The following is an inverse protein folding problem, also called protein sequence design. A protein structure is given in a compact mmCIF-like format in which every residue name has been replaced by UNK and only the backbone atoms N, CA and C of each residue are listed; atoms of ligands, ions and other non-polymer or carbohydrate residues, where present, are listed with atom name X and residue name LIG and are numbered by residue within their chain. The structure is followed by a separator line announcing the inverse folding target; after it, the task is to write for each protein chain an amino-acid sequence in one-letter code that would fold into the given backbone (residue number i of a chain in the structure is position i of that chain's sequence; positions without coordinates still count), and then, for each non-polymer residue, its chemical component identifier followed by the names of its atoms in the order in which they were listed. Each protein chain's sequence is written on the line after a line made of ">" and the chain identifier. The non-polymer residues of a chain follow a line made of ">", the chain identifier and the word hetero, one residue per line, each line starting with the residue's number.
data_IF_864664524243
#
_entry.id   IF_864664524243
#
_cell.length_a   1.000
_cell.length_b   1.000
_cell.length_c   1.000
_cell.angle_alpha   90.00
_cell.angle_beta   90.00
_cell.angle_gamma   90.00
#
_symmetry.space_group_name_H-M   'P 1'
#
loop_
_entity.id
_entity.type
_entity.pdbx_description
1 polymer ?
#
# COMPACT_ATOMS: atom_id res chain seq x y z
N UNK A 1 26.15 1.37 -9.32
CA UNK A 1 25.20 1.50 -8.15
C UNK A 1 23.58 1.93 -9.17
N UNK A 2 22.98 1.29 -9.34
CA UNK A 2 21.41 1.60 -9.56
C UNK A 2 20.58 1.54 -8.50
N UNK A 3 20.96 3.28 -7.85
CA UNK A 3 20.32 3.77 -8.02
C UNK A 3 19.32 3.63 -8.06
N UNK A 4 18.39 4.19 -6.74
CA UNK A 4 17.12 4.39 -6.33
C UNK A 4 16.07 5.30 -7.17
N UNK A 5 15.84 4.43 -8.40
CA UNK A 5 15.05 5.05 -9.66
C UNK A 5 13.78 4.90 -9.15
N UNK A 6 13.18 5.43 -8.53
CA UNK A 6 11.61 5.89 -8.74
C UNK A 6 10.77 4.98 -7.59
N UNK A 7 10.84 4.44 -6.39
CA UNK A 7 9.61 4.28 -5.61
C UNK A 7 8.46 4.88 -6.07
N UNK A 8 8.60 6.52 -5.99
CA UNK A 8 7.48 6.85 -6.24
C UNK A 8 7.21 6.74 -8.06
N UNK A 9 7.34 5.75 -9.09
CA UNK A 9 6.97 6.13 -10.22
C UNK A 9 5.94 5.01 -11.17
N UNK A 10 5.84 3.43 -9.67
CA UNK A 10 5.27 2.50 -10.57
C UNK A 10 3.68 2.10 -9.86
N UNK A 11 3.41 3.32 -8.85
CA UNK A 11 2.24 2.93 -8.24
C UNK A 11 1.28 3.80 -8.62
N UNK A 12 1.95 5.20 -9.49
CA UNK A 12 0.91 6.00 -9.44
C UNK A 12 -0.01 5.70 -11.13
N UNK A 13 0.44 4.58 -11.64
CA UNK A 13 -0.43 3.64 -13.12
C UNK A 13 -1.40 3.18 -12.79
N UNK A 14 -2.07 2.51 -11.46
CA UNK A 14 -2.84 1.85 -10.79
C UNK A 14 -3.96 2.78 -10.40
N UNK A 15 -3.57 4.11 -9.99
CA UNK A 15 -4.69 4.99 -9.58
C UNK A 15 -5.65 5.71 -10.81
N UNK A 16 -4.62 5.65 -12.07
CA UNK A 16 -5.61 5.99 -13.06
C UNK A 16 -6.57 5.80 -13.94
N UNK A 17 -6.50 4.17 -13.25
CA UNK A 17 -7.31 3.40 -14.49
C UNK A 17 -8.50 3.08 -14.14
N UNK A 18 -9.04 3.57 -12.77
CA UNK A 18 -9.70 3.67 -12.08
C UNK A 18 -11.35 4.68 -13.00
N UNK A 19 -11.03 5.65 -13.11
CA UNK A 19 -11.19 6.84 -14.05
C UNK A 19 -12.76 6.12 -14.77
N UNK A 20 -12.22 5.35 -15.93
CA UNK A 20 -13.02 4.80 -16.62
C UNK A 20 -14.44 4.26 -16.40
N UNK A 21 -14.56 4.07 -14.98
CA UNK A 21 -16.08 3.35 -14.55
C UNK A 21 -17.10 3.69 -14.39
N UNK A 22 -17.57 5.23 -15.02
CA UNK A 22 -18.81 6.17 -14.23
C UNK A 22 -19.89 5.74 -14.80
N UNK A 23 -19.99 4.64 -16.45
CA UNK A 23 -21.18 4.28 -16.90
C UNK A 23 -21.58 2.89 -17.23
N UNK A 24 -22.26 2.31 -16.51
CA UNK A 24 -22.99 1.84 -17.02
C UNK A 24 -24.27 0.59 -15.77
N UNK A 25 -25.40 0.66 -15.86
CA UNK A 25 -26.54 0.10 -15.45
C UNK A 25 -27.21 -1.06 -15.06
N UNK A 26 -27.03 -1.67 -14.42
CA UNK A 26 -27.59 -2.76 -13.60
C UNK A 26 -27.20 -3.54 -12.23
N UNK A 27 -28.07 -3.36 -11.19
CA UNK A 27 -27.65 -3.73 -10.04
C UNK A 27 -27.56 -5.31 -9.70
N UNK A 28 -26.98 -6.16 -10.06
CA UNK A 28 -26.33 -7.09 -9.42
C UNK A 28 -25.70 -7.19 -7.70
N UNK A 29 -25.92 -8.07 -6.90
CA UNK A 29 -25.92 -7.77 -5.65
C UNK A 29 -24.27 -7.41 -5.38
N UNK A 30 -23.63 -8.77 -6.20
CA UNK A 30 -22.16 -8.66 -6.10
C UNK A 30 -21.31 -7.28 -6.77
N UNK A 31 -22.36 -6.85 -7.53
CA UNK A 31 -21.47 -5.09 -8.45
C UNK A 31 -21.73 -4.24 -7.57
N UNK A 32 -22.94 -4.77 -6.77
CA UNK A 32 -23.00 -3.25 -5.42
C UNK A 32 -21.76 -3.42 -4.27
N UNK A 33 -21.63 -5.04 -4.13
CA UNK A 33 -20.67 -5.21 -3.02
C UNK A 33 -18.76 -4.92 -3.49
N UNK A 34 -18.64 -5.34 -5.04
CA UNK A 34 -17.66 -4.66 -5.99
C UNK A 34 -17.17 -3.71 -5.45
N UNK A 35 -18.33 -2.13 -5.70
CA UNK A 35 -18.19 -0.99 -6.22
C UNK A 35 -17.81 -0.17 -4.06
N UNK A 36 -18.53 -0.68 -4.04
CA UNK A 36 -18.58 -0.40 -1.86
C UNK A 36 -17.46 -0.71 -1.75
N UNK A 37 -16.77 -2.10 -2.12
CA UNK A 37 -15.10 -2.49 -1.18
C UNK A 37 -14.24 -1.15 -2.12
N UNK A 38 -14.63 -1.09 -3.53
CA UNK A 38 -13.70 -0.02 -4.67
C UNK A 38 -13.30 1.24 -3.82
N UNK A 39 -14.67 1.68 -3.27
CA UNK A 39 -14.52 3.10 -2.59
C UNK A 39 -14.02 3.24 -1.60
N UNK A 40 -14.52 2.00 -0.64
CA UNK A 40 -13.38 1.60 0.76
C UNK A 40 -11.52 2.16 0.63
N UNK A 41 -11.55 1.06 -0.52
CA UNK A 41 -10.13 1.39 -1.27
C UNK A 41 -9.38 2.79 -1.77
N UNK A 42 -10.18 3.49 -2.17
CA UNK A 42 -10.32 4.76 -3.09
C UNK A 42 -10.18 5.74 -1.83
N UNK A 43 -10.90 5.94 -1.37
CA UNK A 43 -11.42 6.75 -0.02
C UNK A 43 -10.60 6.58 1.03
N UNK A 44 -10.06 5.48 1.47
CA UNK A 44 -9.07 4.92 2.74
C UNK A 44 -7.87 4.11 3.00
N UNK A 45 -7.72 3.13 1.62
CA UNK A 45 -6.73 2.24 1.27
C UNK A 45 -5.58 3.02 0.45
N UNK A 46 -5.85 3.73 -0.73
CA UNK A 46 -4.87 3.99 -1.14
C UNK A 46 -4.40 5.35 -1.08
N UNK A 47 -4.99 6.63 -0.25
CA UNK A 47 -4.49 7.74 0.06
C UNK A 47 -3.41 7.60 1.57
N UNK A 48 -3.57 6.20 2.34
CA UNK A 48 -2.78 6.36 3.41
C UNK A 48 -1.44 4.88 2.60
N UNK A 49 -1.36 4.67 1.93
CA UNK A 49 -0.66 3.39 0.75
C UNK A 49 0.23 4.71 0.51
N UNK A 50 -0.06 5.12 -0.48
CA UNK A 50 0.57 6.46 -1.37
C UNK A 50 1.22 7.09 0.06
N UNK A 51 0.92 7.67 1.44
CA UNK A 51 1.66 8.61 1.98
C UNK A 51 2.39 7.89 2.72
N UNK A 52 2.33 6.55 2.92
CA UNK A 52 3.83 5.75 3.68
C UNK A 52 4.31 5.06 2.63
N UNK A 53 4.37 5.03 1.41
CA UNK A 53 5.20 5.01 -0.01
C UNK A 53 6.24 6.50 0.16
N UNK A 54 5.72 7.33 0.16
CA UNK A 54 6.24 8.83 -0.03
C UNK A 54 7.64 9.02 1.42
N UNK A 55 6.39 8.67 2.49
CA UNK A 55 7.51 8.42 3.58
C UNK A 55 8.81 7.54 3.75
N UNK A 56 8.36 6.13 3.31
CA UNK A 56 9.44 5.16 3.15
C UNK A 56 10.46 5.45 1.94
N UNK A 57 10.44 6.09 0.82
CA UNK A 57 10.92 6.73 -0.17
C UNK A 57 11.98 7.80 0.59
N UNK A 58 11.66 8.49 0.95
CA UNK A 58 12.00 9.64 2.08
C UNK A 58 13.25 8.84 3.26
N UNK A 59 12.61 7.75 3.60
CA UNK A 59 13.81 6.84 4.32
C UNK A 59 14.53 6.70 3.80
N UNK A 60 14.55 6.17 2.28
CA UNK A 60 15.78 5.67 1.61
C UNK A 60 16.37 6.32 1.40
N UNK A 61 16.11 7.50 1.10
CA UNK A 61 16.73 8.90 0.66
C UNK A 61 18.06 8.83 1.81
N UNK A 62 17.21 9.51 3.35
CA UNK A 62 17.87 9.91 4.31
C UNK A 62 19.29 8.43 4.74
N UNK A 63 18.49 7.40 4.71
CA UNK A 63 19.28 5.99 4.64
C UNK A 63 20.58 6.19 3.84
N UNK A 64 20.57 6.27 2.56
CA UNK A 64 21.52 6.76 1.59
C UNK A 64 22.33 7.54 1.88
N UNK A 65 21.87 8.84 2.77
CA UNK A 65 22.46 10.16 3.11
C UNK A 65 23.43 9.77 4.07
N UNK A 66 22.96 8.77 4.87
CA UNK A 66 24.04 8.69 6.75
C UNK A 66 22.95 10.01 7.38
N UNK A 67 21.75 10.27 6.93
CA UNK A 67 21.09 11.58 8.00
C UNK A 67 19.70 10.61 8.61
N UNK A 68 19.17 9.71 8.60
CA UNK A 68 18.48 9.05 8.80
C UNK A 68 18.22 8.98 10.12
N UNK A 69 19.18 9.23 11.18
CA UNK A 69 19.05 8.99 12.52
C UNK A 69 18.32 10.94 13.02
N UNK A 70 19.06 11.88 12.02
CA UNK A 70 18.54 13.10 12.28
C UNK A 70 17.75 13.53 12.00
N UNK A 71 17.11 13.03 10.79
CA UNK A 71 15.63 13.30 9.86
C UNK A 71 14.80 12.58 10.49
N UNK A 72 14.78 11.70 11.26
CA UNK A 72 14.03 10.52 11.90
C UNK A 72 13.23 11.11 13.50
N UNK A 73 14.69 11.82 13.99
CA UNK A 73 14.53 12.10 15.05
C UNK A 73 14.28 13.64 15.55
N UNK A 74 15.01 14.20 14.64
CA UNK A 74 14.50 15.29 14.67
C UNK A 74 13.87 16.51 13.47
N UNK A 75 13.67 15.99 12.57
CA UNK A 75 12.73 16.62 11.49
C UNK A 75 11.76 16.04 11.19
N UNK A 76 11.63 15.44 12.11
CA UNK A 76 9.64 14.72 11.99
C UNK A 76 9.53 13.31 11.30
N UNK A 77 10.69 12.77 11.08
CA UNK A 77 10.49 11.72 10.32
C UNK A 77 9.70 10.38 11.52
N UNK A 78 10.01 10.57 12.83
CA UNK A 78 9.41 10.04 13.88
C UNK A 78 7.99 10.43 14.38
N UNK A 79 7.33 10.99 13.90
CA UNK A 79 6.32 12.06 14.03
C UNK A 79 5.44 11.60 13.14
N UNK A 80 6.07 11.98 11.40
CA UNK A 80 5.19 10.82 10.54
C UNK A 80 4.98 9.50 10.66
N UNK A 81 6.11 8.87 11.10
CA UNK A 81 6.13 7.42 11.15
C UNK A 81 4.95 6.87 11.75
N UNK A 82 4.63 7.74 12.89
CA UNK A 82 3.81 7.55 14.23
C UNK A 82 2.36 7.79 13.80
N UNK A 83 2.28 8.78 12.68
CA UNK A 83 0.68 9.06 12.35
C UNK A 83 0.65 7.84 10.77
N UNK A 84 0.96 7.90 10.41
CA UNK A 84 1.44 6.82 9.58
C UNK A 84 0.63 5.04 10.36
N UNK A 85 1.43 5.13 10.83
CA UNK A 85 0.91 3.73 11.83
C UNK A 85 -0.55 3.52 12.29
N UNK A 86 -0.55 5.18 12.93
CA UNK A 86 -2.23 4.83 13.74
C UNK A 86 -3.20 5.24 12.05
N UNK A 87 -2.88 5.70 11.02
CA UNK A 87 -3.84 5.66 9.93
C UNK A 87 -3.74 4.05 9.27
N UNK A 88 -2.63 3.63 8.85
CA UNK A 88 -2.72 2.36 8.75
C UNK A 88 -3.31 1.04 9.48
N UNK A 89 -3.37 1.55 10.84
CA UNK A 89 -4.30 0.63 11.77
C UNK A 89 -5.74 0.90 11.64
N UNK A 90 -6.29 2.47 11.62
CA UNK A 90 -7.67 2.38 11.47
C UNK A 90 -8.20 1.70 9.94
N UNK A 91 -7.39 1.97 8.92
CA UNK A 91 -7.62 1.47 7.57
C UNK A 91 -7.71 -0.26 7.94
N UNK A 92 -6.83 -0.84 8.68
CA UNK A 92 -7.30 -2.35 8.92
C UNK A 92 -8.17 -2.71 9.48
N UNK A 93 -8.56 -2.30 10.52
CA UNK A 93 -9.94 -2.33 11.38
C UNK A 93 -10.93 -1.93 10.12
N UNK A 94 -11.39 -0.60 9.39
CA UNK A 94 -12.11 -0.61 8.34
C UNK A 94 -12.04 -1.40 6.76
N UNK A 95 -10.87 -2.02 6.92
CA UNK A 95 -10.93 -3.34 5.63
C UNK A 95 -11.35 -4.65 6.50
N UNK A 96 -10.95 -4.81 7.56
CA UNK A 96 -11.57 -6.28 8.08
C UNK A 96 -13.30 -5.84 8.75
N UNK A 97 -13.52 -5.50 8.66
CA UNK A 97 -14.94 -4.76 8.85
C UNK A 97 -15.39 -4.84 7.72
N UNK A 98 -15.68 -4.26 6.40
CA UNK A 98 -16.26 -5.04 5.57
C UNK A 98 -16.42 -6.01 5.14
N UNK A 99 -17.71 -6.46 5.00
CA UNK A 99 -18.35 -8.26 4.22
C UNK A 99 -18.00 -7.81 2.70
N UNK A 100 -17.10 -8.87 2.03
CA UNK A 100 -17.28 -9.15 1.02
C UNK A 100 -17.25 -10.69 0.53
N UNK A 101 -17.76 -10.83 -0.37
CA UNK A 101 -18.69 -12.61 -0.56
C UNK A 101 -18.43 -12.64 -1.77
N UNK A 102 -17.64 -12.26 -2.68
CA UNK A 102 -17.70 -12.33 -4.05
C UNK A 102 -15.92 -13.18 -4.29
N UNK A 103 -16.64 -14.25 -5.24
CA UNK A 103 -14.78 -14.68 -5.44
C UNK A 103 -13.82 -14.39 -5.54
N UNK A 104 -13.86 -12.85 -6.40
CA UNK A 104 -13.05 -11.91 -6.86
C UNK A 104 -12.80 -10.72 -5.61
N UNK A 105 -13.42 -10.35 -4.67
CA UNK A 105 -13.29 -9.16 -3.65
C UNK A 105 -12.61 -10.32 -2.45
N UNK A 106 -13.02 -11.47 -2.56
CA UNK A 106 -12.25 -12.26 -0.84
C UNK A 106 -10.61 -12.18 -1.18
N UNK A 107 -10.18 -12.79 -2.21
CA UNK A 107 -8.76 -12.22 -2.71
C UNK A 107 -8.46 -11.32 -2.81
N UNK A 108 -8.95 -10.13 -3.23
CA UNK A 108 -8.78 -8.65 -3.44
C UNK A 108 -7.85 -8.21 -1.74
N UNK A 109 -9.32 -8.67 -0.79
CA UNK A 109 -9.50 -8.08 0.56
C UNK A 109 -8.04 -8.79 0.87
N UNK A 110 -7.85 -9.75 0.95
CA UNK A 110 -6.46 -11.05 1.53
C UNK A 110 -5.31 -10.37 1.02
N UNK A 111 -4.74 -9.49 -0.33
CA UNK A 111 -3.95 -8.96 -0.56
C UNK A 111 -3.99 -7.68 0.22
N UNK A 112 -4.86 -6.63 0.19
CA UNK A 112 -4.76 -5.56 0.97
C UNK A 112 -4.62 -5.65 2.27
N UNK A 113 -4.61 -6.81 3.16
CA UNK A 113 -4.81 -7.28 4.35
C UNK A 113 -3.04 -7.57 4.59
N UNK A 114 -2.62 -8.41 3.69
CA UNK A 114 -1.15 -8.48 3.80
C UNK A 114 -0.39 -7.19 3.33
N UNK A 115 -0.86 -6.45 2.56
CA UNK A 115 -0.06 -5.18 2.03
C UNK A 115 0.04 -4.24 3.47
N UNK A 116 -1.21 -3.92 3.93
CA UNK A 116 -1.32 -3.35 5.37
C UNK A 116 -0.58 -3.97 6.22
N UNK A 117 -0.05 -5.35 6.69
CA UNK A 117 0.50 -6.02 7.58
C UNK A 117 2.09 -5.71 7.18
N UNK A 118 2.45 -5.58 5.58
CA UNK A 118 3.66 -5.28 4.92
C UNK A 118 4.20 -3.51 5.39
N UNK A 119 3.43 -3.08 5.28
CA UNK A 119 3.70 -1.54 5.50
C UNK A 119 3.77 -1.36 7.11
N UNK A 120 2.71 -2.06 8.01
CA UNK A 120 3.11 -2.08 9.83
C UNK A 120 4.43 -2.22 9.83
N UNK A 121 4.88 -3.46 9.79
CA UNK A 121 6.09 -4.38 9.38
C UNK A 121 7.26 -3.40 9.07
N UNK A 122 7.18 -2.76 7.55
CA UNK A 122 8.16 -1.71 7.32
C UNK A 122 8.13 -0.20 8.28
N UNK A 123 7.40 0.19 9.10
CA UNK A 123 7.31 1.76 9.90
C UNK A 123 7.91 1.16 11.04
N UNK A 124 7.83 -0.68 11.17
CA UNK A 124 8.02 -0.30 12.95
C UNK A 124 9.43 -0.99 12.31
N UNK A 125 9.82 -1.26 11.28
CA UNK A 125 11.63 -1.60 11.39
C UNK A 125 12.25 -0.06 11.18
N UNK A 126 11.55 1.20 10.91
CA UNK A 126 12.02 2.44 10.69
C UNK A 126 11.84 2.82 12.03
N UNK A 127 11.05 2.45 13.02
CA UNK A 127 11.09 3.02 14.53
C UNK A 127 11.98 2.25 15.45
N UNK A 128 12.39 0.84 15.19
CA UNK A 128 13.41 0.34 16.04
C UNK A 128 14.81 0.24 15.48
N UNK A 129 14.93 0.73 13.73
CA UNK A 129 16.21 1.41 13.12
C UNK A 129 16.54 2.87 13.98
N UNK A 130 15.91 3.31 14.49
CA UNK A 130 16.23 4.67 15.64
C UNK A 130 16.91 4.27 16.83
N UNK A 131 15.67 3.23 17.61
CA UNK A 131 16.42 3.17 18.81
C UNK A 131 17.55 2.39 19.24
N UNK A 132 18.40 1.92 17.70
CA UNK A 132 19.84 0.86 18.26
C UNK A 132 20.77 1.45 18.25
N UNK A 133 21.85 1.11 19.18
CA UNK A 133 22.92 1.86 19.23
C UNK A 133 24.14 1.26 17.73
N UNK A 134 23.70 -0.33 17.45
CA UNK A 134 24.71 0.01 15.94
C UNK A 134 24.66 0.37 15.35
N UNK A 135 25.50 0.36 14.27
CA UNK A 135 25.09 1.38 12.80
C UNK A 135 23.87 0.75 12.07
N UNK A 136 23.12 2.18 12.23
CA UNK A 136 21.70 1.24 11.58
C UNK A 136 21.86 0.97 10.38
N UNK A 137 22.82 1.68 9.26
CA UNK A 137 22.53 1.09 8.23
C UNK A 137 22.83 -0.22 7.61
N UNK A 138 23.89 -0.75 7.91
CA UNK A 138 24.15 -2.21 7.79
C UNK A 138 22.75 -3.05 7.76
N UNK A 139 22.21 -3.03 8.76
CA UNK A 139 21.40 -3.98 9.25
C UNK A 139 20.20 -3.80 8.43
N UNK A 140 19.52 -2.35 8.99
CA UNK A 140 18.61 -2.12 8.21
C UNK A 140 18.30 -1.69 6.67
N UNK A 141 19.30 -1.53 6.40
CA UNK A 141 18.98 -1.18 4.64
C UNK A 141 18.28 -2.73 3.94
N UNK A 142 19.08 -3.61 4.27
CA UNK A 142 18.93 -5.03 3.83
C UNK A 142 17.41 -5.66 4.10
N UNK A 143 16.86 -5.17 5.63
CA UNK A 143 15.56 -5.75 5.68
C UNK A 143 14.61 -4.61 5.16
N UNK A 144 14.86 -3.39 5.05
CA UNK A 144 14.14 -2.11 4.45
C UNK A 144 13.79 -2.25 2.99
N UNK A 145 14.83 -2.82 2.31
CA UNK A 145 15.06 -3.25 0.33
C UNK A 145 13.94 -4.38 1.14
N UNK A 146 14.52 -5.41 1.50
CA UNK A 146 13.12 -6.76 1.12
C UNK A 146 12.00 -6.92 1.04
N UNK A 147 11.72 -5.48 2.59
CA UNK A 147 10.30 -5.42 2.90
C UNK A 147 9.22 -4.32 1.64
N UNK A 148 10.29 -3.21 1.28
CA UNK A 148 9.81 -2.29 0.01
C UNK A 148 10.03 -3.74 -0.90
N UNK A 149 10.66 -4.72 -1.57
CA UNK A 149 10.47 -5.63 -2.37
C UNK A 149 8.85 -6.59 -2.23
N UNK A 150 8.58 -7.11 -0.72
CA UNK A 150 7.70 -7.33 -0.53
C UNK A 150 6.22 -6.62 -0.65
N UNK A 151 6.05 -5.53 -0.65
CA UNK A 151 5.13 -4.42 -0.89
C UNK A 151 5.14 -4.10 -2.57
N UNK A 152 6.24 -4.65 -2.83
CA UNK A 152 6.17 -4.45 -5.35
C UNK A 152 4.99 -5.70 -5.14
N UNK A 153 5.37 -6.91 -4.77
CA UNK A 153 4.65 -8.48 -5.01
C UNK A 153 3.90 -8.40 -4.54
N UNK A 154 3.05 -7.63 -3.50
CA UNK A 154 1.83 -7.53 -3.42
C UNK A 154 1.02 -7.06 -4.28
N UNK A 155 1.49 -5.40 -4.23
CA UNK A 155 0.86 -4.62 -5.58
C UNK A 155 0.59 -4.71 -6.78
N UNK A 156 1.80 -5.52 -7.24
CA UNK A 156 1.49 -6.19 -8.43
C UNK A 156 0.24 -7.53 -8.82
N UNK A 157 0.52 -8.13 -7.43
CA UNK A 157 -0.61 -9.31 -7.10
C UNK A 157 -2.56 -8.42 -7.25
N UNK A 158 -2.24 -7.10 -6.78
CA UNK A 158 -3.05 -6.46 -6.75
C UNK A 158 -3.66 -5.72 -7.98
N UNK A 159 -2.87 -5.39 -8.69
CA UNK A 159 -3.20 -5.12 -9.82
C UNK A 159 -3.44 -5.96 -10.92
N UNK A 160 -3.28 -7.91 -10.85
CA UNK A 160 -3.75 -8.92 -11.42
C UNK A 160 -4.87 -9.03 -11.00
N UNK A 161 -5.20 -9.10 -9.97
CA UNK A 161 -6.59 -9.60 -8.98
C UNK A 161 -7.67 -8.09 -9.76
N UNK A 162 -7.23 -6.51 -9.95
CA UNK A 162 -8.22 -5.83 -10.47
C UNK A 162 -8.68 -6.09 -11.88
N UNK A 163 -7.55 -6.37 -12.70
CA UNK A 163 -7.75 -6.70 -14.30
C UNK A 163 -8.46 -8.02 -14.32
N UNK A 164 -8.15 -8.88 -13.43
CA UNK A 164 -9.44 -10.24 -13.70
C UNK A 164 -10.39 -9.73 -13.29
N UNK A 165 -10.85 -8.72 -12.38
CA UNK A 165 -12.31 -8.30 -11.95
C UNK A 165 -12.84 -7.22 -13.44
N UNK A 166 -11.54 -6.55 -14.45
CA UNK A 166 -12.02 -6.61 -15.62
C UNK A 166 -12.62 -7.39 -16.71
N UNK A 167 -11.54 -8.17 -17.17
CA UNK A 167 -11.79 -9.33 -17.75
C UNK A 167 -12.95 -10.41 -17.99
N UNK A 168 -13.06 -10.27 -16.39
CA UNK A 168 -14.47 -11.39 -16.60
C UNK A 168 -15.95 -10.79 -17.03
N UNK A 169 -15.84 -9.11 -16.48
CA UNK A 169 -16.82 -8.70 -17.01
C UNK A 169 -16.98 -8.56 -19.01
N UNK A 170 -15.75 -8.59 -19.31
CA UNK A 170 -16.02 -8.50 -21.44
C UNK A 170 -16.31 -9.98 -21.51
N UNK A 171 -15.84 -10.91 -20.87
CA UNK A 171 -16.54 -12.16 -21.62
C UNK A 171 -17.52 -12.66 -21.09
N UNK A 172 -18.25 -12.25 -19.90
CA UNK A 172 -19.74 -12.62 -19.69
C UNK A 172 -20.84 -12.11 -19.94
N UNK A 173 -20.39 -10.50 -21.06
CA UNK A 173 -21.91 -10.35 -21.89
C UNK A 173 -22.61 -9.53 -21.35
N UNK A 174 -22.54 -9.06 -20.20
CA UNK A 174 -23.79 -8.28 -19.38
C UNK A 174 -24.20 -7.36 -20.20
N UNK A 175 -25.75 -8.11 -20.70
CA UNK A 175 -26.54 -7.62 -21.54
C UNK A 175 -27.66 -6.26 -20.52
#
# INVERSE_FOLDING_TARGET
>A
MKGFISIGFVLVIGVFGIFYLTDYYKINKEAYEVRAFQNLLNEEFFPVLNDAFAHMDQAADELEEKTFIDWYLQAGGRDENAELQEKIEETRNTVLEEEVKGTTSVPLKKNILEQIAALEETLMLLSTAAETDEDPYSLIHEQFTYKIDELYSLSEQMDLLLDENNSIKEKTGSI
#
